data_IF_644661739490
#
_entry.id   IF_644661739490
#
_cell.length_a   1.000
_cell.length_b   1.000
_cell.length_c   1.000
_cell.angle_alpha   90.00
_cell.angle_beta   90.00
_cell.angle_gamma   90.00
#
_symmetry.space_group_name_H-M   'P 1'
#
loop_
_entity.id
_entity.type
_entity.pdbx_description
1 polymer ?
#
# COMPACT_ATOMS: atom_id res chain seq x y z
N UNK A 1 -0.61 -21.38 22.98
CA UNK A 1 -1.49 -20.70 22.45
C UNK A 1 -1.86 -18.73 22.77
N UNK A 2 -0.49 -18.68 23.33
CA UNK A 2 -0.63 -17.06 23.70
C UNK A 2 0.11 -16.41 23.08
N UNK A 3 1.44 -16.82 22.10
CA UNK A 3 2.50 -15.99 21.40
C UNK A 3 1.74 -15.41 19.59
N UNK A 4 0.81 -16.21 19.14
CA UNK A 4 0.07 -16.16 17.71
C UNK A 4 -0.68 -14.76 18.28
N UNK A 5 -1.64 -15.27 19.10
CA UNK A 5 -2.78 -13.80 19.54
C UNK A 5 -2.12 -12.41 20.05
N UNK A 6 -1.49 -12.59 20.29
CA UNK A 6 -0.31 -11.48 20.64
C UNK A 6 0.41 -10.66 19.25
N UNK A 7 1.33 -11.36 18.76
CA UNK A 7 1.58 -11.07 17.48
C UNK A 7 0.43 -10.52 16.28
N UNK A 8 -0.95 -11.16 15.99
CA UNK A 8 -2.03 -10.41 15.65
C UNK A 8 -2.17 -9.06 15.95
N UNK A 9 -2.54 -9.01 17.16
CA UNK A 9 -3.08 -8.00 17.74
C UNK A 9 -1.99 -6.81 17.58
N UNK A 10 -0.86 -7.02 17.61
CA UNK A 10 0.26 -5.84 17.17
C UNK A 10 0.37 -5.39 15.52
N UNK A 11 -0.32 -6.05 14.67
CA UNK A 11 -0.76 -5.93 13.22
C UNK A 11 -1.64 -4.93 13.63
N UNK A 12 -2.77 -5.22 14.37
CA UNK A 12 -4.73 -4.32 14.28
C UNK A 12 -3.89 -3.29 14.88
N UNK A 13 -3.05 -3.16 15.62
CA UNK A 13 -2.57 -1.54 16.40
C UNK A 13 -2.27 -0.85 15.39
N UNK A 14 -0.81 -1.31 14.69
CA UNK A 14 -0.23 -0.70 13.36
C UNK A 14 -1.11 -0.24 12.66
N UNK A 15 -1.65 -0.97 11.96
CA UNK A 15 -2.96 -0.60 11.45
C UNK A 15 -3.92 0.56 11.17
N UNK A 16 -4.31 0.36 13.11
CA UNK A 16 -5.12 1.68 13.48
C UNK A 16 -4.38 2.91 13.62
N UNK A 17 -3.37 2.76 13.75
CA UNK A 17 -2.38 4.04 14.02
C UNK A 17 -1.91 4.54 12.48
N UNK A 18 -1.95 3.61 11.43
CA UNK A 18 -1.75 4.45 9.98
C UNK A 18 -2.71 4.76 9.87
N UNK A 19 -3.70 4.18 9.93
CA UNK A 19 -4.91 4.52 9.33
C UNK A 19 -5.70 6.14 9.99
N UNK A 20 -5.59 6.16 11.69
CA UNK A 20 -5.47 7.44 12.19
C UNK A 20 -4.64 8.61 11.08
N UNK A 21 -3.55 8.26 11.03
CA UNK A 21 -2.56 9.18 10.53
C UNK A 21 -2.58 9.24 9.04
N UNK A 22 -2.90 8.52 8.69
CA UNK A 22 -4.16 9.32 7.12
C UNK A 22 -5.13 10.31 7.24
N UNK A 23 -6.51 9.74 8.56
CA UNK A 23 -7.28 10.43 8.40
C UNK A 23 -6.66 12.05 8.90
N UNK A 24 -5.70 11.66 9.83
CA UNK A 24 -5.29 13.30 10.53
C UNK A 24 -4.84 14.39 8.86
N UNK A 25 -4.06 13.80 7.85
CA UNK A 25 -3.56 13.85 6.93
C UNK A 25 -4.24 14.30 5.77
N UNK A 26 -5.16 13.57 5.64
CA UNK A 26 -5.87 13.73 4.34
C UNK A 26 -7.49 12.96 4.20
N UNK A 27 -7.87 13.07 5.44
CA UNK A 27 -9.10 12.81 5.85
C UNK A 27 -9.98 11.84 6.08
N UNK A 28 -11.24 11.33 6.56
CA UNK A 28 -11.60 9.86 6.46
C UNK A 28 -11.97 9.10 5.31
N UNK A 29 -12.26 9.44 4.02
CA UNK A 29 -12.87 8.85 2.60
C UNK A 29 -11.33 8.41 2.01
N UNK A 30 -10.47 9.08 1.81
CA UNK A 30 -9.18 9.06 1.62
C UNK A 30 -8.94 7.37 2.40
N UNK A 31 -8.68 7.84 3.65
CA UNK A 31 -8.49 6.77 4.52
C UNK A 31 -8.69 5.42 4.77
N UNK A 32 -10.42 5.53 4.42
CA UNK A 32 -10.71 4.22 4.14
C UNK A 32 -10.61 3.71 2.99
N UNK A 33 -10.61 4.61 1.49
CA UNK A 33 -10.34 3.87 0.44
C UNK A 33 -9.15 3.10 0.04
N UNK A 34 -7.82 4.02 1.27
CA UNK A 34 -6.76 3.26 0.57
C UNK A 34 -6.88 2.11 1.17
N UNK A 35 -7.31 1.60 2.38
CA UNK A 35 -7.15 0.51 2.99
C UNK A 35 -8.18 -0.75 2.32
N UNK A 36 -9.51 -0.11 1.78
CA UNK A 36 -10.12 -1.06 1.24
C UNK A 36 -9.40 -1.87 -0.39
N UNK A 37 -8.88 -0.37 -0.60
CA UNK A 37 -8.02 -0.97 -1.70
C UNK A 37 -6.53 -1.92 -1.52
N UNK A 38 -6.21 -1.48 -0.68
CA UNK A 38 -5.12 -2.59 -0.26
C UNK A 38 -5.27 -4.23 0.44
N UNK A 39 -6.60 -4.20 0.99
CA UNK A 39 -7.08 -5.28 1.47
C UNK A 39 -7.85 -6.16 -0.04
N UNK A 40 -8.19 -5.41 -1.06
CA UNK A 40 -8.56 -5.88 -1.96
C UNK A 40 -6.82 -6.81 -2.84
N UNK A 41 -6.13 -6.07 -2.92
CA UNK A 41 -4.91 -6.91 -3.43
C UNK A 41 -4.37 -7.85 -2.65
N UNK A 42 -4.49 -7.76 -1.59
CA UNK A 42 -4.26 -8.83 -0.59
C UNK A 42 -5.04 -10.20 -1.28
N UNK A 43 -6.36 -9.72 -0.81
CA UNK A 43 -7.48 -10.91 -1.57
C UNK A 43 -7.29 -11.30 -2.69
N UNK A 44 -7.10 -10.43 -3.86
CA UNK A 44 -6.52 -10.95 -5.32
C UNK A 44 -5.11 -11.61 -5.69
N UNK A 45 -4.03 -11.71 -4.60
CA UNK A 45 -2.55 -11.91 -4.90
C UNK A 45 -1.73 -11.27 -4.92
N UNK A 46 -2.36 -9.98 -4.90
CA UNK A 46 -1.27 -8.95 -5.79
C UNK A 46 0.00 -8.41 -5.03
N UNK A 47 0.81 -8.11 -5.52
CA UNK A 47 1.63 -7.20 -4.36
C UNK A 47 1.08 -5.92 -4.01
N UNK A 48 1.34 -5.19 -2.72
CA UNK A 48 1.26 -4.02 -2.23
C UNK A 48 2.18 -3.09 -2.57
N UNK A 49 3.64 -3.35 -2.73
CA UNK A 49 4.50 -2.62 -3.36
C UNK A 49 4.87 -3.56 -4.83
N UNK A 50 4.39 -2.33 -5.55
CA UNK A 50 5.04 -2.19 -7.29
C UNK A 50 6.37 -1.26 -6.52
N UNK A 51 7.49 -1.72 -6.15
CA UNK A 51 8.67 -1.13 -6.30
C UNK A 51 8.70 -0.86 -7.86
N UNK A 52 8.58 0.64 -8.27
CA UNK A 52 9.01 1.30 -9.22
C UNK A 52 10.12 1.23 -9.47
N UNK A 53 10.31 -0.41 -9.86
CA UNK A 53 12.21 -0.55 -10.50
C UNK A 53 12.01 0.57 -12.04
N UNK A 54 12.81 1.35 -11.77
CA UNK A 54 13.29 2.01 -12.95
C UNK A 54 13.83 1.16 -13.29
N UNK A 55 13.21 0.93 -15.16
CA UNK A 55 14.07 0.92 -15.96
C UNK A 55 12.81 1.69 -17.16
N UNK A 56 13.27 3.28 -17.05
CA UNK A 56 13.82 3.55 -18.16
C UNK A 56 13.56 2.93 -19.81
N UNK A 57 12.62 2.83 -20.26
CA UNK A 57 12.80 3.31 -21.50
C UNK A 57 12.74 4.57 -22.02
N UNK A 58 13.54 5.67 -21.30
CA UNK A 58 14.44 6.61 -22.77
C UNK A 58 15.02 6.32 -23.24
N UNK A 59 15.43 6.66 -24.41
CA UNK A 59 16.15 6.33 -25.77
C UNK A 59 15.65 5.22 -26.46
N UNK A 60 15.06 5.49 -28.00
CA UNK A 60 16.32 6.32 -28.66
C UNK A 60 15.27 6.77 -29.86
N UNK A 61 15.35 8.40 -29.96
CA UNK A 61 16.16 8.89 -30.79
C UNK A 61 15.61 8.89 -32.18
N UNK A 62 15.67 9.73 -32.96
CA UNK A 62 15.51 10.23 -34.08
C UNK A 62 15.87 9.25 -35.42
N UNK A 63 15.02 9.63 -36.41
CA UNK A 63 15.67 9.97 -37.71
C UNK A 63 14.47 10.83 -38.42
N UNK A 64 14.74 11.88 -38.97
CA UNK A 64 14.12 12.85 -39.90
C UNK A 64 13.71 12.26 -41.28
N UNK A 65 13.05 12.62 -42.46
CA UNK A 65 12.93 12.12 -43.31
C UNK A 65 11.36 12.06 -44.22
#
# INVERSE_FOLDING_TARGET
>A
MSEEAGSKDAFFIQLAEIAEAMIAAHGRDFATGALVLSAKFVAEGKPLIKRANGGDETVSAEKPG
#
